data_IF_395309112064
#
_entry.id   IF_395309112064
#
_cell.length_a   1.000
_cell.length_b   1.000
_cell.length_c   1.000
_cell.angle_alpha   90.00
_cell.angle_beta   90.00
_cell.angle_gamma   90.00
#
_symmetry.space_group_name_H-M   'P 1'
#
loop_
_entity.id
_entity.type
_entity.pdbx_description
1 polymer ?
#
# COMPACT_ATOMS: atom_id res chain seq x y z
N UNK A 1 30.83 -27.25 -3.83
CA UNK A 1 29.55 -26.14 -4.36
C UNK A 1 28.84 -25.32 -3.37
N UNK A 2 29.15 -24.12 -4.03
CA UNK A 2 28.42 -22.92 -3.11
C UNK A 2 27.30 -23.09 -3.66
N UNK A 3 25.84 -23.09 -3.20
CA UNK A 3 24.52 -23.08 -4.04
C UNK A 3 23.83 -21.67 -3.91
N UNK A 4 23.77 -20.98 -4.56
CA UNK A 4 22.66 -19.85 -5.64
C UNK A 4 22.18 -19.40 -4.38
N UNK A 5 23.32 -18.41 -4.29
CA UNK A 5 23.14 -17.35 -3.57
C UNK A 5 22.54 -15.89 -5.03
N UNK A 6 21.92 -16.50 -5.85
CA UNK A 6 21.38 -15.83 -6.97
C UNK A 6 19.96 -15.24 -7.14
N UNK A 7 19.38 -14.57 -6.31
CA UNK A 7 18.00 -14.04 -6.16
C UNK A 7 18.27 -12.90 -7.34
N UNK A 8 18.48 -13.39 -9.05
CA UNK A 8 17.97 -12.40 -9.69
C UNK A 8 17.11 -11.47 -9.37
N UNK A 9 16.98 -10.16 -9.01
CA UNK A 9 15.75 -9.41 -8.94
C UNK A 9 15.84 -9.34 -10.19
N UNK A 10 14.37 -9.33 -10.52
CA UNK A 10 13.82 -9.41 -11.94
C UNK A 10 13.93 -7.78 -12.14
N UNK A 11 14.33 -7.39 -13.00
CA UNK A 11 14.49 -6.05 -13.26
C UNK A 11 13.00 -5.70 -13.80
N UNK A 12 13.04 -4.39 -12.22
CA UNK A 12 11.98 -3.96 -12.26
C UNK A 12 10.95 -3.63 -13.45
N UNK A 13 9.96 -4.56 -13.28
CA UNK A 13 8.63 -4.44 -14.24
C UNK A 13 8.14 -2.89 -14.35
N UNK A 14 8.58 -1.94 -15.03
CA UNK A 14 8.32 -0.65 -14.94
C UNK A 14 6.84 -0.09 -15.09
N UNK A 15 6.56 -0.88 -16.40
CA UNK A 15 5.78 -1.26 -17.29
C UNK A 15 4.34 -2.35 -17.12
N UNK A 16 4.83 -3.01 -15.86
CA UNK A 16 3.70 -4.29 -15.58
C UNK A 16 2.30 -4.05 -15.79
N UNK A 17 1.52 -4.99 -16.53
CA UNK A 17 -0.23 -4.87 -16.08
C UNK A 17 0.10 -5.35 -14.10
N UNK A 18 -0.52 -4.34 -13.71
CA UNK A 18 -0.70 -4.52 -12.09
C UNK A 18 -1.22 -6.01 -11.98
N UNK A 19 -1.03 -6.85 -11.35
CA UNK A 19 -1.33 -8.34 -11.21
C UNK A 19 -1.93 -8.26 -10.17
N UNK A 20 -3.50 -8.38 -10.02
CA UNK A 20 -4.35 -8.63 -8.31
C UNK A 20 -4.36 -10.20 -8.70
N UNK A 21 -4.42 -10.86 -7.74
CA UNK A 21 -4.80 -12.61 -7.29
C UNK A 21 -6.55 -12.53 -6.95
N UNK A 22 -7.48 -11.37 -7.77
CA UNK A 22 -8.94 -11.57 -7.33
C UNK A 22 -9.16 -12.35 -7.94
N UNK A 23 -10.16 -13.81 -7.52
CA UNK A 23 -10.40 -14.57 -7.83
C UNK A 23 -11.70 -14.69 -8.95
N UNK A 24 -12.56 -13.39 -9.40
CA UNK A 24 -13.32 -13.06 -9.38
C UNK A 24 -13.00 -11.41 -11.02
N UNK A 25 -12.09 -11.70 -10.93
CA UNK A 25 -11.54 -10.61 -11.98
C UNK A 25 -12.08 -9.35 -11.36
N UNK A 26 -12.44 -9.44 -10.14
CA UNK A 26 -13.03 -7.56 -9.45
C UNK A 26 -11.89 -6.73 -9.66
N UNK A 27 -12.64 -5.16 -9.52
CA UNK A 27 -10.95 -4.30 -9.61
C UNK A 27 -10.50 -4.30 -8.00
N UNK A 28 -9.51 -3.97 -7.95
CA UNK A 28 -8.46 -4.36 -6.95
C UNK A 28 -9.13 -3.79 -5.72
N UNK A 29 -9.02 -4.27 -4.67
CA UNK A 29 -9.06 -3.53 -3.42
C UNK A 29 -8.59 -2.28 -3.24
N UNK A 30 -8.86 -1.71 -2.32
CA UNK A 30 -7.99 0.46 -1.67
C UNK A 30 -6.75 0.12 -1.37
N UNK A 31 -6.26 -1.15 -0.39
CA UNK A 31 -5.09 -1.59 0.27
C UNK A 31 -4.11 -2.42 -1.20
N UNK A 32 -4.92 -2.71 -1.75
CA UNK A 32 -3.96 -3.81 -2.72
C UNK A 32 -3.41 -2.82 -3.71
N UNK A 33 -3.89 -1.76 -3.98
CA UNK A 33 -3.93 -0.43 -4.97
C UNK A 33 -2.99 0.11 -4.33
N UNK A 34 -2.23 0.75 -3.11
CA UNK A 34 -2.02 1.25 -1.98
C UNK A 34 -0.39 0.45 -2.18
N UNK A 35 -0.44 -0.56 -1.85
CA UNK A 35 1.08 -1.74 -2.05
C UNK A 35 1.19 -2.27 -3.30
N UNK A 36 0.35 -1.91 -4.31
CA UNK A 36 1.19 -1.46 -5.93
C UNK A 36 2.29 -0.57 -6.18
N UNK A 37 1.57 0.28 -5.25
CA UNK A 37 2.32 1.49 -5.83
C UNK A 37 3.46 2.29 -4.36
N UNK A 38 3.49 1.24 -3.62
CA UNK A 38 4.54 1.32 -2.48
C UNK A 38 5.55 0.84 -3.05
N UNK A 39 5.48 -0.84 -3.44
CA UNK A 39 6.06 -1.55 -4.36
C UNK A 39 6.59 -1.01 -5.90
N UNK A 40 6.40 -0.55 -6.52
CA UNK A 40 6.64 -0.21 -7.80
C UNK A 40 5.92 1.58 -8.11
N UNK A 41 6.81 1.92 -7.41
CA UNK A 41 6.08 3.59 -7.98
C UNK A 41 6.44 3.89 -9.37
N UNK A 42 4.80 4.46 -9.85
CA UNK A 42 4.52 4.83 -11.09
C UNK A 42 4.47 6.52 -11.24
N UNK A 43 4.67 7.19 -12.17
CA UNK A 43 4.39 8.48 -12.23
C UNK A 43 3.12 8.66 -12.59
N UNK A 44 2.52 9.61 -11.91
CA UNK A 44 1.39 10.50 -11.66
C UNK A 44 0.70 9.98 -13.35
N UNK A 45 1.36 10.63 -14.03
CA UNK A 45 0.59 10.37 -15.88
C UNK A 45 0.59 8.97 -16.37
N UNK A 46 1.42 8.33 -15.51
CA UNK A 46 0.99 6.52 -15.64
C UNK A 46 0.45 6.24 -15.23
N UNK A 47 -0.42 6.67 -13.88
CA UNK A 47 -1.28 5.84 -12.85
C UNK A 47 -2.57 5.83 -13.65
N UNK A 48 -3.14 4.43 -13.85
CA UNK A 48 -4.68 4.70 -14.12
C UNK A 48 -6.02 5.43 -12.98
N UNK A 49 -6.99 5.60 -13.71
CA UNK A 49 -7.84 6.17 -12.32
C UNK A 49 -8.37 5.69 -11.39
N UNK A 50 -8.23 4.24 -11.77
CA UNK A 50 -9.12 3.37 -10.70
C UNK A 50 -8.15 2.76 -9.47
N UNK A 51 -6.69 2.87 -9.75
CA UNK A 51 -5.33 2.70 -9.40
C UNK A 51 -5.40 4.03 -8.44
N UNK A 52 -5.13 5.07 -9.16
CA UNK A 52 -5.08 6.46 -8.33
C UNK A 52 -6.61 6.61 -7.05
N UNK A 53 -7.67 6.18 -7.09
CA UNK A 53 -8.77 5.72 -6.55
C UNK A 53 -8.52 5.14 -5.25
N UNK A 54 -8.22 3.90 -5.69
CA UNK A 54 -7.72 2.72 -4.55
C UNK A 54 -6.83 3.47 -3.40
N UNK A 55 -6.11 4.27 -4.33
CA UNK A 55 -4.31 4.31 -3.52
C UNK A 55 -5.20 5.75 -2.29
N UNK A 56 -5.67 6.52 -2.85
CA UNK A 56 -6.64 7.61 -1.66
C UNK A 56 -7.34 7.28 -0.83
N UNK A 57 -8.08 6.48 -1.33
CA UNK A 57 -9.04 5.59 -0.18
C UNK A 57 -8.10 5.31 0.68
N UNK A 58 -7.37 4.00 0.82
CA UNK A 58 -6.15 3.68 1.39
C UNK A 58 -5.22 4.77 2.40
N UNK A 59 -4.88 5.79 1.65
CA UNK A 59 -3.83 6.86 2.55
C UNK A 59 -5.20 7.56 3.49
N UNK A 60 -6.48 7.88 2.95
CA UNK A 60 -7.31 8.29 4.06
C UNK A 60 -7.81 7.42 5.22
N UNK A 61 -8.23 6.24 4.75
CA UNK A 61 -7.93 4.75 5.78
C UNK A 61 -6.67 4.63 7.17
N UNK A 62 -5.38 5.14 6.30
CA UNK A 62 -4.07 5.45 7.43
C UNK A 62 -4.27 6.58 8.10
N UNK A 63 -4.61 7.59 7.64
CA UNK A 63 -4.51 8.64 8.48
C UNK A 63 -5.84 8.67 9.36
N UNK A 64 -7.04 8.60 9.25
CA UNK A 64 -8.03 8.02 9.80
C UNK A 64 -7.72 6.87 11.07
N UNK A 65 -6.82 5.55 10.79
CA UNK A 65 -5.96 4.80 11.91
C UNK A 65 -5.33 5.62 12.70
N UNK A 66 -4.55 6.70 12.34
CA UNK A 66 -3.21 7.50 12.63
C UNK A 66 -3.84 8.44 14.05
N UNK A 67 -5.02 8.78 13.39
CA UNK A 67 -5.59 10.00 14.14
C UNK A 67 -6.48 9.33 15.89
N UNK A 68 -6.82 7.84 15.28
CA UNK A 68 -7.14 7.03 16.27
C UNK A 68 -6.42 6.83 17.10
N UNK A 69 -4.92 6.36 16.30
CA UNK A 69 -4.00 6.20 17.58
C UNK A 69 -3.35 6.99 18.44
N UNK A 70 -3.09 8.55 17.84
CA UNK A 70 -3.17 9.71 18.70
C UNK A 70 -3.99 10.00 19.52
N UNK A 71 -5.17 9.76 19.55
CA UNK A 71 -6.16 9.79 20.42
C UNK A 71 -6.10 8.86 21.42
N UNK A 72 -5.96 7.81 21.57
CA UNK A 72 -5.86 6.38 22.35
C UNK A 72 -4.53 6.99 23.06
N UNK A 73 -3.39 7.24 22.95
CA UNK A 73 -2.36 7.65 23.38
C UNK A 73 -2.10 8.93 23.86
N UNK A 74 -2.56 10.01 23.65
CA UNK A 74 -3.36 11.22 24.01
C UNK A 74 -4.47 10.98 25.66
N UNK A 75 -5.47 9.86 25.24
CA UNK A 75 -6.02 9.45 26.43
C UNK A 75 -4.97 8.68 27.77
N UNK A 76 -4.46 7.56 27.19
CA UNK A 76 -3.50 6.67 27.72
C UNK A 76 -2.49 7.81 28.87
N UNK A 77 -2.35 8.75 27.95
CA UNK A 77 -1.33 10.02 28.70
C UNK A 77 -2.40 10.65 29.96
N UNK A 78 -3.18 11.16 29.96
CA UNK A 78 -4.04 11.83 30.54
C UNK A 78 -4.48 10.89 31.71
N UNK A 79 -4.90 9.49 31.65
CA UNK A 79 -5.41 8.46 32.59
C UNK A 79 -3.77 8.08 33.28
N UNK A 80 -2.47 8.69 32.33
CA UNK A 80 -1.20 8.59 33.45
C UNK A 80 -0.89 9.71 34.64
N UNK A 81 -1.49 10.60 33.85
CA UNK A 81 -1.39 11.94 34.92
C UNK A 81 -1.88 12.49 36.07
N UNK A 82 -3.21 11.74 35.91
CA UNK A 82 -3.90 12.16 36.89
C UNK A 82 -3.87 10.58 38.06
#
# INVERSE_FOLDING_TARGET
>A
MDAADGVLHQESDWMREPIFDEPDGGPPGPRDCWIELDLYPRDDEFIPDWLRKGYEAELKRQERNARRRENYRRKREQERGD
#
